data_IF_476543304748
#
_entry.id   IF_476543304748
#
_cell.length_a   1.000
_cell.length_b   1.000
_cell.length_c   1.000
_cell.angle_alpha   90.00
_cell.angle_beta   90.00
_cell.angle_gamma   90.00
#
_symmetry.space_group_name_H-M   'P 1'
#
loop_
_entity.id
_entity.type
_entity.pdbx_description
1 polymer ?
#
# COMPACT_ATOMS: atom_id res chain seq x y z
N UNK A 1 5.10 -1.51 -6.35
CA UNK A 1 5.51 -0.06 -6.50
C UNK A 1 4.65 0.41 -7.08
N UNK A 2 3.90 0.50 -8.69
CA UNK A 2 3.05 0.73 -9.41
C UNK A 2 1.48 0.43 -9.01
N UNK A 3 1.37 -0.78 -7.86
CA UNK A 3 0.27 -0.64 -7.41
C UNK A 3 -0.43 0.17 -6.26
N UNK A 4 0.77 0.93 -5.54
CA UNK A 4 0.76 2.10 -4.68
C UNK A 4 0.62 3.29 -5.52
N UNK A 5 0.92 3.48 -7.12
CA UNK A 5 0.99 4.54 -7.49
C UNK A 5 -0.85 4.68 -7.89
N UNK A 6 -1.79 3.16 -8.69
CA UNK A 6 -2.85 3.22 -9.00
C UNK A 6 -3.56 3.37 -7.76
N UNK A 7 -3.38 3.04 -6.62
CA UNK A 7 -3.83 3.08 -5.15
C UNK A 7 -3.68 5.11 -5.05
N UNK A 8 -3.10 5.63 -4.88
CA UNK A 8 -3.00 6.91 -5.21
C UNK A 8 -4.07 7.73 -6.12
N UNK A 9 -4.01 7.24 -7.30
CA UNK A 9 -5.05 8.41 -8.60
C UNK A 9 -6.25 7.66 -8.28
N UNK A 10 -6.54 6.78 -7.80
CA UNK A 10 -7.73 5.81 -7.63
C UNK A 10 -8.69 6.52 -6.19
N UNK A 11 -8.02 6.95 -5.29
CA UNK A 11 -8.64 7.25 -4.07
C UNK A 11 -9.56 8.33 -4.54
N UNK A 12 -9.22 9.58 -5.23
CA UNK A 12 -10.55 10.67 -5.32
C UNK A 12 -11.41 9.67 -6.08
N UNK A 13 -11.76 9.10 -6.55
CA UNK A 13 -12.77 7.79 -7.46
C UNK A 13 -13.58 7.50 -6.22
N UNK A 14 -12.63 6.49 -5.41
CA UNK A 14 -13.21 5.34 -4.44
C UNK A 14 -13.75 6.29 -3.16
N UNK A 15 -13.51 7.84 -2.88
CA UNK A 15 -13.67 9.01 -2.27
C UNK A 15 -15.32 9.39 -2.64
N UNK A 16 -15.47 8.78 -4.08
CA UNK A 16 -16.49 9.75 -4.66
C UNK A 16 -16.75 10.95 -5.20
N UNK A 17 -15.25 11.96 -4.95
CA UNK A 17 -14.96 13.37 -5.55
C UNK A 17 -14.97 13.56 -6.71
N UNK A 18 -14.58 12.30 -7.84
CA UNK A 18 -15.14 12.36 -9.42
C UNK A 18 -15.03 10.33 -9.66
N UNK A 19 -15.90 11.25 -10.96
CA UNK A 19 -15.83 10.34 -11.82
C UNK A 19 -14.55 9.65 -12.57
N UNK A 20 -13.54 10.06 -13.24
CA UNK A 20 -12.32 9.66 -13.66
C UNK A 20 -10.73 10.00 -13.05
N UNK A 21 -10.12 9.77 -12.61
CA UNK A 21 -8.89 9.74 -11.69
C UNK A 21 -8.16 10.73 -12.33
N UNK A 22 -8.46 11.20 -13.95
CA UNK A 22 -7.93 12.92 -14.81
C UNK A 22 -8.45 13.54 -14.05
N UNK A 23 -9.70 13.88 -13.72
CA UNK A 23 -10.80 14.58 -13.46
C UNK A 23 -9.96 15.54 -11.67
N UNK A 24 -9.06 14.71 -11.01
CA UNK A 24 -8.85 15.14 -9.97
C UNK A 24 -7.29 16.08 -10.06
N UNK A 25 -7.17 17.12 -9.63
CA UNK A 25 -6.25 18.13 -9.94
C UNK A 25 -4.80 17.57 -9.44
N UNK A 26 -5.12 17.28 -7.63
CA UNK A 26 -4.16 17.05 -6.97
C UNK A 26 -3.60 15.46 -6.83
N UNK A 27 -3.51 14.83 -7.88
CA UNK A 27 -2.51 13.57 -8.58
C UNK A 27 -1.67 13.51 -9.21
N UNK A 28 -0.83 12.97 -9.42
CA UNK A 28 0.29 12.90 -10.64
C UNK A 28 -0.07 12.04 -11.72
N UNK A 29 -1.72 12.08 -11.63
CA UNK A 29 -2.40 11.07 -12.94
C UNK A 29 -2.06 12.17 -14.41
N UNK A 30 -2.48 13.69 -14.09
CA UNK A 30 -2.13 14.83 -15.20
C UNK A 30 -0.70 15.03 -15.91
N UNK A 31 0.53 14.16 -15.04
CA UNK A 31 1.60 14.20 -15.50
C UNK A 31 2.15 12.56 -16.24
N UNK A 32 1.79 11.78 -15.70
CA UNK A 32 2.14 10.22 -15.85
C UNK A 32 1.03 9.72 -16.57
N UNK A 33 -0.02 10.19 -17.12
CA UNK A 33 -0.91 9.87 -17.91
C UNK A 33 -1.66 10.53 -19.05
N UNK A 34 -0.93 11.58 -18.90
CA UNK A 34 -1.87 12.89 -19.87
C UNK A 34 -0.37 14.14 -20.42
N UNK A 35 0.54 13.93 -19.71
CA UNK A 35 1.50 14.61 -20.28
C UNK A 35 1.94 15.84 -19.47
N UNK A 36 1.07 16.39 -18.90
CA UNK A 36 0.63 17.63 -18.50
C UNK A 36 2.46 17.59 -17.52
N UNK A 37 3.30 19.28 -17.98
CA UNK A 37 4.75 19.25 -17.09
C UNK A 37 4.34 19.45 -15.90
N UNK A 38 4.86 18.97 -14.82
CA UNK A 38 4.83 19.28 -13.06
C UNK A 38 6.39 19.02 -12.78
N UNK A 39 6.75 20.40 -12.44
CA UNK A 39 8.60 20.46 -12.18
C UNK A 39 8.20 19.67 -10.48
N UNK A 40 7.59 19.55 -9.83
CA UNK A 40 7.48 18.88 -8.43
C UNK A 40 7.62 17.19 -8.53
N UNK A 41 7.50 16.90 -10.24
CA UNK A 41 7.33 15.13 -9.86
C UNK A 41 8.96 14.86 -10.68
N UNK A 42 9.70 14.26 -9.76
CA UNK A 42 10.77 13.11 -10.43
C UNK A 42 10.18 11.83 -10.60
N UNK A 43 10.43 11.35 -12.22
CA UNK A 43 10.12 10.02 -12.10
C UNK A 43 10.42 8.72 -11.46
N UNK A 44 9.77 7.92 -11.31
CA UNK A 44 10.61 6.72 -10.35
C UNK A 44 10.67 6.14 -11.70
N UNK A 45 11.24 5.01 -11.79
CA UNK A 45 12.29 3.74 -12.14
C UNK A 45 11.28 3.17 -12.56
N UNK A 46 10.32 2.57 -12.05
CA UNK A 46 9.16 1.57 -12.29
C UNK A 46 8.26 2.42 -13.03
N UNK A 47 8.09 3.35 -13.02
CA UNK A 47 7.43 4.40 -14.29
C UNK A 47 7.64 4.67 -15.20
N UNK A 48 9.33 4.55 -15.45
CA UNK A 48 10.03 4.58 -16.80
C UNK A 48 10.03 3.30 -17.21
N UNK A 49 10.20 2.36 -16.65
CA UNK A 49 10.01 0.89 -17.24
C UNK A 49 9.02 0.79 -18.33
N UNK A 50 7.76 1.64 -17.98
CA UNK A 50 6.74 1.34 -18.47
C UNK A 50 7.12 1.42 -20.10
N UNK A 51 7.38 2.29 -21.12
CA UNK A 51 8.02 2.45 -22.01
C UNK A 51 9.48 3.06 -22.14
N UNK A 52 9.88 2.77 -23.39
CA UNK A 52 10.92 3.72 -24.13
C UNK A 52 11.61 5.09 -24.23
N UNK A 53 9.63 5.84 -24.62
CA UNK A 53 9.50 6.71 -24.89
C UNK A 53 8.62 7.06 -24.22
N UNK A 54 8.27 8.66 -23.98
CA UNK A 54 7.08 9.35 -23.27
C UNK A 54 6.06 8.87 -23.60
N UNK A 55 5.56 8.21 -24.75
CA UNK A 55 4.00 8.26 -25.47
C UNK A 55 3.89 6.87 -24.62
N UNK A 56 4.74 5.84 -25.16
CA UNK A 56 4.73 4.32 -24.60
C UNK A 56 4.40 4.42 -23.35
N UNK A 57 5.17 5.18 -22.59
CA UNK A 57 5.35 5.57 -21.07
C UNK A 57 3.94 5.81 -20.63
N UNK A 58 3.54 6.71 -21.50
CA UNK A 58 1.96 7.35 -20.85
C UNK A 58 0.25 6.33 -21.25
N UNK A 59 0.72 5.73 -22.54
CA UNK A 59 -0.19 4.72 -22.69
C UNK A 59 0.07 3.78 -21.91
N UNK A 60 0.83 3.03 -21.81
CA UNK A 60 1.29 1.84 -20.80
C UNK A 60 0.71 1.90 -19.32
N UNK A 61 0.65 3.28 -18.52
CA UNK A 61 0.17 3.58 -17.30
C UNK A 61 -1.31 3.67 -17.19
N UNK A 62 -1.51 4.86 -18.58
CA UNK A 62 -3.45 4.57 -19.00
C UNK A 62 -3.95 3.03 -18.44
N UNK A 63 -3.26 1.91 -19.49
CA UNK A 63 -3.63 0.81 -19.60
C UNK A 63 -4.03 -0.01 -18.02
N UNK A 64 -2.81 0.51 -17.33
CA UNK A 64 -2.91 0.08 -15.96
C UNK A 64 -4.36 0.38 -15.00
N UNK A 65 -5.09 1.42 -15.64
CA UNK A 65 -6.40 1.89 -14.90
C UNK A 65 -7.46 0.73 -15.68
N UNK A 66 -7.56 -0.06 -16.65
CA UNK A 66 -8.45 -0.62 -17.23
C UNK A 66 -8.77 -2.19 -16.47
N UNK A 67 -7.40 -2.53 -16.34
CA UNK A 67 -7.74 -3.87 -14.85
C UNK A 67 -7.84 -3.06 -13.59
N UNK A 68 -8.73 -3.95 -12.83
CA UNK A 68 -8.96 -3.88 -11.10
C UNK A 68 -7.54 -3.79 -10.77
N UNK A 69 -7.25 -3.20 -9.16
CA UNK A 69 -5.83 -3.36 -8.71
C UNK A 69 -6.68 -5.39 -8.12
N UNK A 70 -5.96 -6.01 -7.75
CA UNK A 70 -6.29 -7.51 -6.82
C UNK A 70 -6.69 -6.70 -5.54
N UNK A 71 -7.94 -7.65 -4.99
CA UNK A 71 -8.17 -6.83 -3.58
C UNK A 71 -7.34 -7.33 -2.13
N UNK A 72 -6.81 -8.39 -2.39
CA UNK A 72 -5.61 -8.62 -1.35
C UNK A 72 -4.73 -7.76 -1.50
N UNK A 73 -3.84 -7.06 -2.64
CA UNK A 73 -3.23 -6.15 -2.46
C UNK A 73 -3.41 -4.66 -2.19
N UNK A 74 -4.93 -4.48 -2.43
CA UNK A 74 -5.74 -3.62 -1.91
C UNK A 74 -5.87 -3.34 -0.65
N UNK A 75 -6.45 -4.67 0.31
CA UNK A 75 -6.46 -4.57 1.08
C UNK A 75 -4.82 -4.23 2.42
N UNK A 76 -3.90 -5.15 1.56
CA UNK A 76 -2.55 -4.53 2.19
C UNK A 76 -2.16 -3.48 2.26
N UNK A 77 -2.33 -2.41 1.35
CA UNK A 77 -2.19 -1.33 1.02
C UNK A 77 -2.67 -0.43 2.01
N UNK A 78 -4.24 -0.81 1.94
CA UNK A 78 -5.10 -0.15 2.92
C UNK A 78 -4.95 -0.07 4.46
N UNK A 79 -4.61 -1.45 4.87
CA UNK A 79 -3.88 -1.78 6.38
C UNK A 79 -2.67 -1.29 6.52
N UNK A 80 -1.67 -1.29 5.53
CA UNK A 80 -0.23 -0.74 6.00
C UNK A 80 -0.76 0.95 6.37
N UNK A 81 -1.57 1.62 5.34
CA UNK A 81 -1.21 3.30 5.17
C UNK A 81 -1.94 3.53 6.46
N UNK A 82 -3.65 2.73 6.86
CA UNK A 82 -3.82 3.24 7.99
C UNK A 82 -3.34 3.04 9.37
N UNK A 83 -2.54 1.66 9.33
CA UNK A 83 -2.11 1.36 11.00
C UNK A 83 -0.64 2.01 10.94
N UNK A 84 -0.03 3.17 9.68
CA UNK A 84 0.95 3.23 10.08
C UNK A 84 2.35 2.11 9.96
N UNK A 85 1.97 1.13 9.33
CA UNK A 85 2.57 -0.39 9.14
C UNK A 85 3.48 -0.25 7.97
N UNK A 86 4.87 -0.91 7.45
CA UNK A 86 5.02 -1.26 6.20
C UNK A 86 4.10 -2.07 5.55
N UNK A 87 4.37 -2.14 4.20
CA UNK A 87 4.04 -2.37 3.03
C UNK A 87 4.90 -3.30 2.44
N UNK A 88 4.86 -4.64 2.37
CA UNK A 88 5.50 -6.01 1.84
C UNK A 88 5.59 -6.83 2.36
N UNK A 89 6.69 -7.92 2.13
CA UNK A 89 6.63 -9.46 2.35
C UNK A 89 7.05 -9.23 4.32
N UNK A 90 7.08 -10.43 4.71
CA UNK A 90 7.17 -10.48 6.54
C UNK A 90 8.87 -10.11 6.62
N UNK A 91 9.66 -10.30 5.15
CA UNK A 91 11.30 -10.54 5.74
C UNK A 91 11.50 -8.83 5.67
N UNK A 92 10.99 -7.95 4.80
CA UNK A 92 11.00 -6.55 4.74
C UNK A 92 10.50 -5.97 5.30
N UNK A 93 9.75 -6.48 6.24
CA UNK A 93 8.96 -5.98 7.72
C UNK A 93 10.01 -5.74 8.53
N UNK A 94 10.31 -7.28 8.79
CA UNK A 94 11.34 -7.11 9.64
C UNK A 94 12.52 -6.63 9.88
N UNK A 95 13.16 -6.24 9.00
CA UNK A 95 14.11 -5.72 7.89
C UNK A 95 14.22 -3.94 8.25
N UNK A 96 12.85 -3.28 8.15
CA UNK A 96 12.86 -2.22 8.49
C UNK A 96 12.22 -2.14 10.04
N UNK A 97 11.91 -3.19 10.56
CA UNK A 97 11.49 -2.56 12.32
C UNK A 97 12.63 -3.20 12.93
N UNK A 98 14.08 -3.47 12.56
CA UNK A 98 15.20 -3.58 12.92
C UNK A 98 16.00 -2.58 12.68
N UNK A 99 15.55 -1.58 11.68
CA UNK A 99 16.47 0.11 11.39
C UNK A 99 15.38 0.61 11.92
N UNK A 100 14.32 0.77 12.60
CA UNK A 100 13.63 1.97 13.27
C UNK A 100 13.33 1.69 14.19
N UNK A 101 13.91 0.91 15.30
CA UNK A 101 14.16 0.03 16.44
C UNK A 101 12.65 0.28 17.05
N UNK A 102 11.57 0.26 15.97
CA UNK A 102 10.11 0.16 16.40
C UNK A 102 8.85 -0.98 15.34
N UNK A 103 7.99 -1.83 16.47
CA UNK A 103 6.96 -2.20 15.42
C UNK A 103 6.38 -1.75 14.55
N UNK A 104 7.09 -2.24 13.00
CA UNK A 104 6.11 -2.21 11.94
C UNK A 104 5.15 -2.83 11.17
N UNK A 105 4.70 -3.85 12.33
CA UNK A 105 3.70 -5.19 11.53
C UNK A 105 2.46 -4.71 12.58
N UNK A 106 1.04 -4.98 12.23
CA UNK A 106 0.06 -5.10 13.08
C UNK A 106 0.17 -5.78 14.23
N UNK A 107 0.19 -5.19 15.47
CA UNK A 107 -0.10 -6.41 16.50
C UNK A 107 -1.53 -6.67 17.16
N UNK A 108 -1.63 -8.04 17.87
CA UNK A 108 -2.84 -7.90 18.55
C UNK A 108 -3.37 -6.96 19.09
N UNK A 109 -4.61 -6.60 18.86
CA UNK A 109 -4.96 -5.85 19.83
C UNK A 109 -5.98 -6.19 21.33
N UNK A 110 -5.64 -5.89 22.53
CA UNK A 110 -6.05 -5.68 23.32
C UNK A 110 -5.78 -5.88 24.88
N UNK A 111 -6.20 -6.07 26.02
CA UNK A 111 -5.26 -5.86 26.93
C UNK A 111 -4.09 -6.94 27.24
N UNK A 112 -3.35 -6.44 28.09
CA UNK A 112 -2.05 -7.30 28.83
C UNK A 112 -2.73 -8.34 28.85
N UNK A 113 -2.62 -9.45 28.67
CA UNK A 113 -2.85 -10.89 29.44
C UNK A 113 -2.53 -10.63 31.22
N UNK A 114 -2.98 -10.70 32.32
CA UNK A 114 -2.75 -10.76 33.69
C UNK A 114 -1.85 -12.18 33.89
N UNK A 115 -1.04 -12.24 34.62
CA UNK A 115 -0.42 -13.39 34.97
C UNK A 115 -1.17 -14.85 34.99
N UNK A 116 -2.42 -14.21 35.91
CA UNK A 116 -3.08 -15.68 36.59
C UNK A 116 -3.94 -15.93 35.19
N UNK A 117 -4.01 -15.63 33.86
CA UNK A 117 -4.53 -15.80 32.42
C UNK A 117 -4.01 -16.79 32.03
N UNK A 118 -2.83 -16.21 32.16
CA UNK A 118 -1.57 -16.92 31.35
C UNK A 118 -1.29 -18.54 32.21
N UNK A 119 -1.29 -18.27 33.70
CA UNK A 119 -0.66 -19.46 34.23
C UNK A 119 -2.03 -20.88 34.36
N UNK A 120 -3.16 -20.29 33.71
CA UNK A 120 -4.39 -20.80 33.81
C UNK A 120 -4.50 -21.77 32.24
N UNK A 121 -4.11 -21.04 31.40
CA UNK A 121 -4.18 -21.79 29.69
C UNK A 121 -3.24 -22.72 29.74
N UNK A 122 -1.93 -22.68 30.12
CA UNK A 122 -1.09 -23.34 30.71
C UNK A 122 -0.52 -24.93 31.17
N UNK A 123 -1.78 -24.27 32.73
CA UNK A 123 -2.15 -25.49 33.37
C UNK A 123 -3.39 -26.75 32.72
N UNK A 124 -4.43 -25.64 31.81
CA UNK A 124 -5.04 -26.56 30.17
C UNK A 124 -4.29 -27.46 29.40
N UNK A 125 -3.31 -26.64 29.16
CA UNK A 125 -2.49 -27.41 28.08
C UNK A 125 -1.70 -28.97 28.21
N UNK A 126 -1.09 -28.48 29.70
CA UNK A 126 -0.72 -29.90 30.18
C UNK A 126 -1.75 -30.79 30.60
N UNK A 127 -2.94 -31.12 30.46
CA UNK A 127 -3.80 -31.92 31.06
C UNK A 127 -4.60 -32.32 29.94
N UNK A 128 -4.70 -32.28 29.08
CA UNK A 128 -4.67 -32.38 27.45
C UNK A 128 -4.25 -33.30 26.72
N UNK A 129 -2.95 -34.25 27.15
CA UNK A 129 -2.33 -35.05 26.34
C UNK A 129 -1.98 -36.23 27.73
#
# INVERSE_FOLDING_TARGET
MLACYRYIELNPKRAGMVRHPRDYRWSSYQSNALGKVNNLLTPHEQYLRLGNDEAERRKNYRELFKAHIDPETLDQIHSATNGNYVLGEARFQQEIEKILGRRTTRGQAGRPKNETTLASERGLALRAG
#
